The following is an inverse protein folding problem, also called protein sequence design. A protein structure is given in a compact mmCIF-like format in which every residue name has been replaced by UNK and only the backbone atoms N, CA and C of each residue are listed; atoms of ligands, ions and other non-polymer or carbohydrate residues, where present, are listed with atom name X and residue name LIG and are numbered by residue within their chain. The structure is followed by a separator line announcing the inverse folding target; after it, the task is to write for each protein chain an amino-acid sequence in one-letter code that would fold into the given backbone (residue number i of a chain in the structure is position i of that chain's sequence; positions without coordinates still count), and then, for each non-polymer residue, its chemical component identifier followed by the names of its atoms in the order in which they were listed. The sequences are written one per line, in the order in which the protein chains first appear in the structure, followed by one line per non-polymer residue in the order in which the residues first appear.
data_IF_473674101137
#
_entry.id   IF_473674101137
#
_cell.length_a   1.000
_cell.length_b   1.000
_cell.length_c   1.000
_cell.angle_alpha   90.00
_cell.angle_beta   90.00
_cell.angle_gamma   90.00
#
_symmetry.space_group_name_H-M   'P 1'
#
loop_
_entity.id
_entity.type
_entity.pdbx_description
1 polymer ?
#
# COMPACT_ATOMS: atom_id res chain seq x y z
N UNK A 1 16.17 -3.75 20.77
CA UNK A 1 14.65 -3.13 21.06
C UNK A 1 14.09 -1.82 19.99
N UNK A 2 12.78 -2.71 19.59
CA UNK A 2 12.66 -2.19 18.31
C UNK A 2 11.86 -0.75 18.88
N UNK A 3 11.87 -0.08 17.53
CA UNK A 3 11.95 1.66 17.87
C UNK A 3 10.28 1.24 16.98
N UNK A 4 9.01 1.35 17.71
CA UNK A 4 8.02 1.17 16.96
C UNK A 4 7.43 2.67 16.61
N UNK A 5 7.29 2.63 15.30
CA UNK A 5 7.00 4.18 14.41
C UNK A 5 5.18 4.45 14.70
N UNK A 6 4.51 2.94 14.07
CA UNK A 6 3.13 3.17 14.78
C UNK A 6 2.53 1.54 15.29
N UNK A 7 2.24 1.96 16.41
CA UNK A 7 1.40 0.87 17.37
C UNK A 7 0.33 0.25 16.61
N UNK A 8 -0.43 -0.95 16.89
CA UNK A 8 -1.63 -1.60 16.52
C UNK A 8 -2.47 -0.09 16.66
N UNK A 9 -3.00 0.12 18.02
CA UNK A 9 -4.15 1.22 18.19
C UNK A 9 -3.73 2.53 17.31
N UNK A 10 -2.88 2.94 17.15
CA UNK A 10 -2.91 3.77 15.55
C UNK A 10 -2.77 3.31 14.39
N UNK A 11 -2.50 2.31 14.31
CA UNK A 11 -2.92 1.78 12.99
C UNK A 11 -4.38 1.46 12.47
N UNK A 12 -5.26 0.95 13.93
CA UNK A 12 -6.69 0.93 14.05
C UNK A 12 -7.09 2.59 14.04
N UNK A 13 -6.72 3.74 14.51
CA UNK A 13 -7.39 5.03 14.64
C UNK A 13 -7.41 5.23 13.16
N UNK A 14 -6.29 5.39 12.65
CA UNK A 14 -6.06 5.75 11.30
C UNK A 14 -6.81 5.28 9.93
N UNK A 15 -7.00 3.50 9.87
CA UNK A 15 -7.86 2.72 8.91
C UNK A 15 -9.22 3.70 9.39
N UNK A 16 -9.66 3.81 10.68
CA UNK A 16 -10.91 3.93 11.04
C UNK A 16 -11.39 5.45 10.44
N UNK A 17 -10.32 6.40 10.84
CA UNK A 17 -10.13 7.76 10.22
C UNK A 17 -10.68 8.02 8.83
N UNK A 18 -9.52 7.55 7.82
CA UNK A 18 -9.52 7.60 6.89
C UNK A 18 -11.06 6.49 6.03
N UNK A 19 -11.45 5.40 7.00
CA UNK A 19 -12.29 4.99 6.68
C UNK A 19 -13.57 5.85 6.54
N UNK A 20 -13.73 6.53 7.31
CA UNK A 20 -15.11 7.28 7.46
C UNK A 20 -15.03 8.57 6.53
N UNK A 21 -13.45 9.41 6.43
CA UNK A 21 -13.39 10.29 5.14
C UNK A 21 -13.92 9.35 3.78
N UNK A 22 -13.07 8.52 3.59
CA UNK A 22 -14.14 7.84 2.19
C UNK A 22 -15.45 7.54 1.80
N UNK A 23 -15.91 7.56 3.48
CA UNK A 23 -17.75 6.73 3.05
C UNK A 23 -18.10 8.39 3.07
N UNK A 24 -17.61 9.59 3.46
CA UNK A 24 -18.58 10.54 3.19
C UNK A 24 -17.82 11.13 2.05
N UNK A 25 -16.46 11.03 1.43
CA UNK A 25 -16.73 11.35 -0.24
C UNK A 25 -17.17 10.64 -1.10
N UNK A 26 -17.36 9.57 -0.69
CA UNK A 26 -17.66 8.19 -1.95
C UNK A 26 -19.40 8.24 -1.79
N UNK A 27 -20.29 8.87 -1.07
CA UNK A 27 -21.79 7.99 -0.14
C UNK A 27 -22.37 8.58 -1.87
N UNK A 28 -22.36 9.90 -2.56
CA UNK A 28 -23.01 10.32 -4.17
C UNK A 28 -22.59 9.58 -5.08
N UNK A 29 -21.83 8.45 -4.98
CA UNK A 29 -21.30 7.60 -5.91
C UNK A 29 -22.54 6.98 -6.80
N UNK A 30 -22.93 6.95 -7.84
CA UNK A 30 -23.85 6.17 -8.80
C UNK A 30 -23.33 4.80 -8.55
N UNK A 31 -22.03 4.29 -9.16
CA UNK A 31 -21.40 3.09 -9.32
C UNK A 31 -20.68 2.72 -7.63
N UNK A 32 -21.01 1.94 -6.97
CA UNK A 32 -19.99 1.11 -6.40
C UNK A 32 -18.85 1.89 -6.59
N UNK A 33 -17.85 2.54 -5.35
CA UNK A 33 -16.34 2.41 -5.54
C UNK A 33 -15.77 1.26 -5.69
N UNK A 34 -14.80 0.69 -6.09
CA UNK A 34 -13.84 -0.39 -5.87
C UNK A 34 -12.47 0.27 -5.25
N UNK A 35 -12.12 -0.86 -3.92
CA UNK A 35 -11.03 -0.76 -3.20
C UNK A 35 -10.25 -1.81 -3.96
N UNK A 36 -8.81 -1.17 -4.29
CA UNK A 36 -7.92 -1.93 -4.76
C UNK A 36 -7.07 -2.14 -4.18
N UNK A 37 -6.35 -3.42 -3.51
CA UNK A 37 -5.31 -3.75 -2.62
C UNK A 37 -3.84 -4.21 -3.59
N UNK A 38 -2.89 -3.46 -3.18
CA UNK A 38 -1.38 -3.63 -4.11
C UNK A 38 -0.70 -4.58 -3.46
N UNK A 39 -0.98 -5.73 -3.87
CA UNK A 39 -0.43 -6.78 -3.18
C UNK A 39 1.23 -7.01 -3.35
N UNK A 40 1.93 -7.63 -2.22
CA UNK A 40 1.42 -8.09 -1.38
C UNK A 40 1.09 -7.33 0.30
N UNK A 41 2.40 -5.82 -0.03
CA UNK A 41 2.18 -5.26 1.20
C UNK A 41 0.98 -4.59 1.61
N UNK A 42 0.06 -3.56 0.79
CA UNK A 42 -0.76 -3.44 0.83
C UNK A 42 -2.03 -4.47 1.58
N UNK A 43 -2.07 -5.45 1.80
CA UNK A 43 -3.15 -6.70 2.23
C UNK A 43 -3.45 -6.20 3.86
N UNK A 44 -2.47 -5.91 4.82
CA UNK A 44 -3.55 -5.87 5.68
C UNK A 44 -3.91 -4.30 5.97
N UNK A 45 -3.23 -3.59 5.47
CA UNK A 45 -3.81 -2.29 5.39
C UNK A 45 -4.59 -2.21 5.19
N UNK A 46 -5.01 -2.53 3.63
CA UNK A 46 -6.47 -2.71 2.71
C UNK A 46 -7.53 -3.40 3.50
N UNK A 47 -7.05 -4.59 4.03
CA UNK A 47 -8.14 -5.56 4.52
C UNK A 47 -8.85 -4.95 5.54
N UNK A 48 -7.82 -4.21 6.61
CA UNK A 48 -8.57 -3.31 7.80
C UNK A 48 -9.43 -1.95 7.65
N UNK A 49 -8.86 -1.00 6.46
CA UNK A 49 -9.47 0.25 6.04
C UNK A 49 -10.93 -0.07 5.59
N UNK A 50 -11.28 -1.71 5.27
CA UNK A 50 -12.43 -1.85 4.42
C UNK A 50 -13.39 -1.89 5.49
N UNK A 51 -13.29 -2.20 6.68
CA UNK A 51 -14.07 -2.67 7.81
C UNK A 51 -15.12 -1.36 8.04
N UNK A 52 -14.13 -0.16 8.08
CA UNK A 52 -14.49 1.12 8.29
C UNK A 52 -14.84 2.02 7.48
N UNK A 53 -15.22 1.70 5.83
CA UNK A 53 -15.79 2.16 4.73
C UNK A 53 -17.78 2.02 4.96
N UNK A 54 -18.50 2.86 4.95
CA UNK A 54 -19.60 2.83 5.26
C UNK A 54 -20.55 3.01 4.25
N UNK A 55 -19.82 2.65 2.85
CA UNK A 55 -20.92 2.78 1.96
C UNK A 55 -20.32 1.42 0.72
N UNK A 56 -21.37 0.93 0.18
CA UNK A 56 -21.17 -0.18 -0.83
C UNK A 56 -20.44 -0.05 -1.52
N UNK A 57 -19.14 -0.92 -1.27
CA UNK A 57 -17.68 -1.04 -1.93
C UNK A 57 -17.69 -2.69 -2.66
N UNK A 58 -16.80 -2.46 -4.02
CA UNK A 58 -16.20 -3.97 -4.33
C UNK A 58 -14.64 -3.66 -4.30
N UNK A 59 -14.48 -4.90 -3.39
CA UNK A 59 -13.25 -5.25 -3.82
C UNK A 59 -12.52 -5.75 -4.70
N UNK A 60 -10.80 -5.47 -4.94
CA UNK A 60 -9.92 -6.34 -5.88
C UNK A 60 -8.50 -6.01 -5.37
N UNK A 61 -7.62 -6.21 -6.44
CA UNK A 61 -5.99 -6.41 -5.74
C UNK A 61 -5.45 -6.67 -6.96
N UNK A 62 -3.73 -6.11 -7.38
CA UNK A 62 -3.55 -6.00 -8.52
C UNK A 62 -2.34 -6.83 -7.93
N UNK A 63 -1.25 -7.26 -8.26
CA UNK A 63 0.15 -7.27 -7.59
C UNK A 63 1.14 -6.75 -9.08
N UNK A 64 1.96 -6.55 -8.02
CA UNK A 64 3.17 -5.35 -9.28
C UNK A 64 4.35 -6.04 -8.58
N UNK A 65 5.53 -5.92 -9.46
CA UNK A 65 7.26 -6.08 -9.17
C UNK A 65 7.60 -5.03 -9.47
N UNK A 66 9.03 -4.58 -8.94
CA UNK A 66 9.84 -3.74 -9.15
C UNK A 66 11.17 -4.67 -9.41
N UNK A 67 11.69 -4.66 -10.41
CA UNK A 67 13.09 -4.83 -10.89
C UNK A 67 13.99 -4.32 -10.19
N UNK A 68 14.91 -4.57 -8.99
CA UNK A 68 15.76 -4.18 -8.13
C UNK A 68 17.37 -4.72 -8.41
N UNK A 69 17.43 -4.62 -9.87
CA UNK A 69 18.83 -5.00 -10.42
C UNK A 69 19.60 -3.74 -10.59
N UNK A 70 21.01 -3.77 -10.80
CA UNK A 70 21.94 -3.02 -10.75
C UNK A 70 22.51 -1.84 -11.73
N UNK A 71 20.99 -1.55 -12.96
CA UNK A 71 20.93 -0.96 -13.82
C UNK A 71 19.58 -0.72 -14.31
N UNK A 72 19.02 -0.62 -14.04
CA UNK A 72 17.32 -0.40 -14.20
C UNK A 72 16.29 -0.08 -13.11
N UNK A 73 16.36 1.07 -12.24
CA UNK A 73 15.85 1.78 -11.08
C UNK A 73 14.60 2.09 -11.92
N UNK A 74 13.42 1.04 -11.78
CA UNK A 74 11.77 1.86 -12.16
C UNK A 74 11.24 1.17 -13.18
N UNK A 75 11.57 0.08 -13.57
CA UNK A 75 10.69 -0.64 -14.46
C UNK A 75 9.53 -1.58 -13.62
N UNK A 76 8.68 -1.03 -13.57
CA UNK A 76 7.93 -2.32 -12.95
C UNK A 76 6.74 -3.02 -13.59
N UNK A 77 6.68 -3.99 -13.42
CA UNK A 77 5.14 -5.15 -14.63
C UNK A 77 4.19 -5.49 -13.68
N UNK A 78 3.18 -5.62 -14.32
CA UNK A 78 2.17 -6.09 -13.58
C UNK A 78 2.64 -8.08 -13.90
N UNK A 79 2.47 -8.15 -12.56
CA UNK A 79 2.03 -10.06 -12.32
C UNK A 79 0.77 -10.29 -12.22
N UNK A 80 -0.39 -9.76 -11.96
CA UNK A 80 -1.56 -10.11 -11.57
C UNK A 80 -2.41 -8.21 -12.10
N UNK A 81 -3.74 -8.69 -13.21
CA UNK A 81 -4.24 -7.42 -12.91
C UNK A 81 -5.61 -7.70 -12.25
N UNK A 82 -6.49 -6.75 -12.32
CA UNK A 82 -7.42 -6.31 -11.91
C UNK A 82 -8.53 -7.71 -12.84
N UNK A 83 -9.66 -8.54 -11.75
CA UNK A 83 -10.48 -9.44 -12.07
C UNK A 83 -11.56 -8.84 -12.23
N UNK A 84 -12.30 -7.57 -11.84
CA UNK A 84 -13.38 -6.85 -11.90
C UNK A 84 -12.89 -5.64 -13.41
N UNK A 85 -13.14 -5.72 -14.54
CA UNK A 85 -12.69 -5.02 -15.51
C UNK A 85 -13.82 -4.45 -15.68
N UNK A 86 -14.58 -4.24 -15.22
CA UNK A 86 -15.55 -2.61 -15.75
C UNK A 86 -15.73 -1.61 -14.75
N UNK A 87 -14.40 -0.94 -14.62
CA UNK A 87 -14.45 -0.08 -13.98
C UNK A 87 -14.43 1.37 -14.54
N UNK A 88 -14.64 1.33 -15.59
CA UNK A 88 -15.56 2.87 -16.42
C UNK A 88 -16.58 3.25 -15.73
N UNK A 89 -16.39 4.89 -15.44
CA UNK A 89 -17.51 5.36 -14.72
C UNK A 89 -17.37 5.16 -13.40
N UNK A 90 -16.81 4.61 -12.67
CA UNK A 90 -16.35 4.33 -11.40
C UNK A 90 -15.10 4.80 -10.40
N UNK A 91 -15.18 5.36 -9.48
CA UNK A 91 -14.07 5.39 -8.34
C UNK A 91 -13.18 4.16 -7.57
N UNK A 92 -11.91 4.20 -8.44
CA UNK A 92 -10.92 3.39 -7.68
C UNK A 92 -10.00 4.24 -6.84
N UNK A 93 -9.86 3.16 -5.66
CA UNK A 93 -9.39 3.57 -4.57
C UNK A 93 -7.99 2.75 -4.28
N UNK A 94 -6.71 2.70 -5.09
CA UNK A 94 -5.65 1.92 -4.72
C UNK A 94 -4.94 2.11 -3.75
N UNK A 95 -4.61 1.00 -3.17
CA UNK A 95 -4.41 1.18 -1.15
C UNK A 95 -3.33 0.20 -0.94
N UNK A 96 -1.83 1.02 -0.46
CA UNK A 96 -1.11 0.08 -0.47
C UNK A 96 -0.35 0.31 1.25
N UNK A 97 0.76 -0.27 1.43
CA UNK A 97 1.21 0.11 2.90
C UNK A 97 2.55 1.36 2.68
N UNK A 98 2.88 1.36 1.43
CA UNK A 98 4.14 2.28 1.80
C UNK A 98 3.90 3.20 0.60
N UNK A 99 3.88 4.06 0.23
CA UNK A 99 4.35 4.95 -0.94
C UNK A 99 5.91 5.39 -1.00
N UNK A 100 6.82 5.06 -1.24
CA UNK A 100 8.36 5.45 -1.22
C UNK A 100 9.05 6.32 -2.55
N UNK A 101 9.49 6.04 -2.91
CA UNK A 101 9.81 6.53 -4.61
C UNK A 101 8.68 6.92 -5.63
N UNK A 102 7.83 6.77 -5.09
CA UNK A 102 6.21 6.46 -6.00
C UNK A 102 6.20 6.35 -7.33
N UNK A 103 7.09 5.35 -7.84
CA UNK A 103 7.40 5.00 -9.15
C UNK A 103 5.80 3.37 -9.30
N UNK A 104 5.99 3.15 -8.10
CA UNK A 104 4.69 1.72 -8.31
C UNK A 104 3.27 2.44 -8.45
N UNK A 105 3.15 3.56 -7.75
CA UNK A 105 1.46 4.44 -7.55
C UNK A 105 1.10 5.48 -9.28
N UNK A 106 2.93 5.80 -9.78
CA UNK A 106 2.49 6.52 -10.92
C UNK A 106 2.29 5.19 -11.84
N UNK A 107 2.88 4.27 -12.10
CA UNK A 107 2.45 2.96 -13.05
C UNK A 107 0.99 2.50 -12.84
N UNK A 108 1.10 2.27 -11.27
CA UNK A 108 -0.40 1.79 -11.48
C UNK A 108 -1.81 2.69 -12.24
N UNK A 109 -1.64 4.21 -11.35
CA UNK A 109 -2.27 4.77 -11.97
C UNK A 109 -2.70 5.55 -13.51
N UNK A 110 -1.43 5.39 -13.96
CA UNK A 110 -1.69 5.54 -16.05
C UNK A 110 -1.97 4.36 -16.32
N UNK A 111 -1.74 3.11 -15.56
CA UNK A 111 -2.03 1.19 -16.21
C UNK A 111 -3.58 1.74 -16.40
N UNK A 112 -4.10 1.93 -15.10
CA UNK A 112 -5.43 1.47 -14.37
C UNK A 112 -6.45 3.11 -15.50
N UNK A 113 -5.54 4.19 -16.16
CA UNK A 113 -6.56 5.38 -16.58
C UNK A 113 -6.38 4.69 -18.17
N UNK A 114 -5.05 4.19 -18.56
CA UNK A 114 -5.07 4.10 -19.91
C UNK A 114 -5.56 2.61 -20.39
N UNK A 115 -5.90 1.53 -19.54
CA UNK A 115 -6.23 0.33 -19.68
C UNK A 115 -8.07 0.35 -19.49
N UNK A 116 -8.33 1.01 -18.41
CA UNK A 116 -10.07 1.07 -18.23
C UNK A 116 -10.53 2.37 -18.28
N UNK A 117 -9.94 2.97 -17.95
CA UNK A 117 -10.12 4.82 -18.13
C UNK A 117 -11.58 4.81 -16.63
N UNK A 118 -11.49 4.42 -15.21
CA UNK A 118 -11.64 5.54 -14.38
C UNK A 118 -12.65 6.40 -14.86
N UNK A 119 -13.68 6.44 -13.38
CA UNK A 119 -14.15 8.10 -13.14
C UNK A 119 -12.91 8.87 -12.46
N UNK A 120 -12.40 7.96 -11.35
CA UNK A 120 -11.51 8.94 -11.02
C UNK A 120 -10.57 7.76 -9.94
N UNK A 121 -9.26 7.99 -9.84
CA UNK A 121 -8.33 7.62 -8.84
C UNK A 121 -8.17 7.98 -7.92
N UNK A 122 -8.29 6.92 -6.48
CA UNK A 122 -8.08 7.95 -5.62
C UNK A 122 -6.65 6.77 -5.04
N UNK A 123 -5.78 7.36 -4.39
CA UNK A 123 -4.31 6.97 -3.80
C UNK A 123 -4.46 7.26 -2.18
N UNK A 124 -4.59 5.87 -1.61
CA UNK A 124 -4.54 5.88 -0.20
C UNK A 124 -3.44 5.03 0.11
N UNK A 125 -2.54 5.29 1.58
CA UNK A 125 -1.54 4.72 1.62
C UNK A 125 -1.19 4.63 3.38
N UNK A 126 -0.65 3.52 4.01
CA UNK A 126 -0.48 3.85 5.45
C UNK A 126 0.31 5.00 5.51
N UNK A 127 1.57 4.66 4.87
CA UNK A 127 3.03 5.45 5.28
C UNK A 127 3.25 6.42 3.60
N UNK A 128 3.35 7.19 4.23
CA UNK A 128 3.80 8.15 2.90
C UNK A 128 5.57 8.28 3.05
N UNK A 129 6.44 8.21 2.59
CA UNK A 129 7.83 8.14 2.79
C UNK A 129 7.75 9.35 1.54
N UNK A 130 8.34 10.94 2.03
CA UNK A 130 8.06 12.34 0.92
C UNK A 130 9.75 12.21 0.79
N UNK A 131 11.03 11.45 1.81
CA UNK A 131 12.79 12.04 2.10
C UNK A 131 12.80 11.70 0.70
N UNK A 132 12.69 10.76 0.05
CA UNK A 132 13.37 9.77 -0.86
C UNK A 132 12.02 9.29 -2.20
N UNK A 133 10.87 10.63 -2.45
CA UNK A 133 9.89 10.35 -3.07
C UNK A 133 11.19 10.98 -4.72
N UNK A 134 10.87 10.55 -5.83
CA UNK A 134 11.57 10.68 -7.19
C UNK A 134 10.94 10.65 -7.99
N UNK A 135 9.51 10.44 -8.22
CA UNK A 135 8.17 10.57 -8.79
C UNK A 135 6.97 11.58 -8.06
N UNK A 136 6.44 12.34 -8.69
CA UNK A 136 5.56 13.34 -7.89
C UNK A 136 4.64 12.44 -8.02
N UNK A 137 3.07 11.75 -6.93
CA UNK A 137 2.19 11.78 -6.88
C UNK A 137 1.22 12.05 -6.11
N UNK A 138 0.18 11.92 -6.11
CA UNK A 138 -0.99 13.23 -5.54
C UNK A 138 -0.91 12.10 -4.85
N UNK A 139 -0.91 11.69 -3.54
CA UNK A 139 -1.44 11.08 -2.64
C UNK A 139 -2.47 11.83 -1.96
N UNK A 140 -3.73 11.04 -1.98
CA UNK A 140 -5.23 11.61 -1.51
C UNK A 140 -5.64 11.50 -0.23
N UNK A 141 -5.04 10.39 0.39
CA UNK A 141 -5.15 9.71 1.66
C UNK A 141 -3.82 9.27 2.25
N UNK A 142 -2.97 10.19 3.11
CA UNK A 142 -1.88 9.09 4.07
C UNK A 142 -2.26 8.89 5.92
N UNK A 143 -2.11 7.61 6.13
CA UNK A 143 -2.22 7.47 7.33
C UNK A 143 -1.11 8.40 8.13
N UNK A 144 -0.05 8.15 8.28
CA UNK A 144 1.37 8.52 8.53
C UNK A 144 2.91 9.41 7.40
N UNK A 145 3.10 10.28 7.61
CA UNK A 145 4.02 11.14 6.59
C UNK A 145 5.58 10.91 7.39
N UNK A 146 6.14 9.85 6.85
CA UNK A 146 7.44 9.59 7.42
C UNK A 146 8.91 10.67 6.53
N UNK A 147 9.30 11.37 7.28
CA UNK A 147 9.98 12.06 6.56
C UNK A 147 11.62 11.60 6.90
N UNK A 148 11.88 10.73 6.98
CA UNK A 148 13.26 9.79 7.54
C UNK A 148 13.26 9.10 6.77
N UNK A 149 14.77 8.71 5.42
CA UNK A 149 14.39 7.31 5.19
C UNK A 149 15.09 6.24 6.12
N UNK A 150 13.67 6.11 6.61
CA UNK A 150 14.38 4.36 7.78
C UNK A 150 13.52 3.38 6.96
N UNK A 151 14.35 2.16 7.04
CA UNK A 151 13.79 0.89 6.85
C UNK A 151 12.63 0.82 7.89
N UNK A 152 11.56 0.02 7.13
CA UNK A 152 10.28 -0.31 8.07
C UNK A 152 10.06 -1.82 8.04
N UNK A 153 9.40 -2.40 8.70
CA UNK A 153 9.07 -3.73 8.76
C UNK A 153 7.80 -4.03 9.80
N UNK A 154 6.96 -4.97 9.24
CA UNK A 154 5.61 -4.95 9.95
C UNK A 154 4.39 -4.88 8.88
N UNK A 155 3.47 -4.68 9.75
CA UNK A 155 1.88 -4.71 9.26
C UNK A 155 2.02 -4.48 7.53
N UNK A 156 2.31 -5.72 7.21
CA UNK A 156 2.34 -5.61 5.79
C UNK A 156 3.73 -5.45 5.02
N UNK A 157 4.35 -4.46 6.14
CA UNK A 157 5.56 -4.11 5.05
C UNK A 157 6.59 -5.68 5.20
N UNK A 158 8.03 -5.89 5.05
CA UNK A 158 8.32 -7.08 4.79
C UNK A 158 10.08 -7.16 4.72
N UNK A 159 10.66 -8.22 5.18
CA UNK A 159 12.34 -8.12 4.91
C UNK A 159 12.19 -9.63 4.26
N UNK A 160 12.40 -9.93 3.22
CA UNK A 160 12.26 -10.97 2.66
C UNK A 160 11.33 -11.80 2.72
N UNK A 161 10.32 -11.21 2.30
CA UNK A 161 8.68 -12.14 2.75
C UNK A 161 8.38 -12.58 3.76
N UNK A 162 9.35 -11.71 5.02
CA UNK A 162 8.87 -12.07 6.50
C UNK A 162 8.38 -10.86 6.77
N UNK A 163 7.84 -11.08 8.52
CA UNK A 163 7.40 -9.98 9.17
C UNK A 163 5.84 -9.18 8.60
N UNK A 164 5.57 -9.63 7.21
CA UNK A 164 3.96 -8.87 7.37
C UNK A 164 3.10 -9.08 8.41
N UNK A 165 3.24 -10.72 9.15
CA UNK A 165 2.60 -10.45 10.05
C UNK A 165 2.40 -9.74 11.64
N UNK A 166 3.66 -9.03 11.82
CA UNK A 166 3.70 -8.49 13.03
C UNK A 166 2.46 -7.22 12.99
N UNK A 167 2.31 -7.04 13.98
CA UNK A 167 0.59 -6.30 14.09
C UNK A 167 0.82 -4.99 14.49
N UNK A 168 2.63 -4.42 13.87
CA UNK A 168 2.66 -2.90 14.06
C UNK A 168 3.98 -2.51 12.98
N UNK A 169 3.69 -1.16 12.87
CA UNK A 169 5.36 -1.28 12.33
C UNK A 169 6.24 -0.57 12.72
N UNK A 170 7.08 -0.77 12.93
CA UNK A 170 8.57 -0.65 13.62
C UNK A 170 9.96 -0.32 12.81
N UNK A 171 11.01 0.26 13.41
CA UNK A 171 12.19 0.21 12.30
C UNK A 171 12.83 -0.87 13.40
N UNK A 172 13.48 -2.06 12.40
CA UNK A 172 14.42 -2.87 12.99
C UNK A 172 15.85 -2.45 13.51
N UNK A 173 16.39 -2.92 14.49
CA UNK A 173 17.66 -2.74 14.51
C UNK A 173 18.98 -3.59 13.91
N UNK A 174 19.93 -3.44 13.83
CA UNK A 174 20.96 -4.09 13.16
C UNK A 174 21.14 -5.62 13.03
N UNK A 175 20.91 -6.04 14.61
CA UNK A 175 21.09 -7.66 15.05
C UNK A 175 19.94 -8.44 14.69
N UNK A 176 18.69 -7.45 14.81
CA UNK A 176 17.77 -8.27 14.05
C UNK A 176 17.59 -8.75 12.77
N UNK A 177 17.78 -7.88 11.90
CA UNK A 177 18.29 -8.06 10.55
C UNK A 177 19.74 -9.00 10.26
N UNK A 178 20.47 -8.68 10.54
CA UNK A 178 22.02 -10.19 10.74
C UNK A 178 21.33 -10.73 11.38
N UNK A 179 20.55 -11.33 12.58
CA UNK A 179 19.96 -12.34 12.44
C UNK A 179 19.05 -13.27 11.56
N UNK A 180 18.32 -12.22 10.71
CA UNK A 180 17.31 -12.90 9.94
C UNK A 180 18.14 -13.12 8.83
N UNK A 181 18.98 -12.64 8.32
CA UNK A 181 20.31 -12.64 7.13
C UNK A 181 20.65 -14.41 7.19
N UNK A 182 21.24 -14.70 8.70
CA UNK A 182 21.47 -16.18 8.82
C UNK A 182 20.23 -17.17 8.89
N UNK A 183 19.25 -16.65 9.09
CA UNK A 183 18.51 -17.37 9.81
C UNK A 183 17.68 -18.14 8.00
N UNK A 184 17.53 -16.83 7.13
CA UNK A 184 16.33 -16.74 6.08
C UNK A 184 16.83 -17.53 5.08
N UNK A 185 17.85 -18.08 4.98
CA UNK A 185 18.98 -18.73 4.56
C UNK A 185 18.28 -20.33 4.50
N UNK A 186 17.85 -20.91 5.91
CA UNK A 186 17.52 -21.92 6.09
C UNK A 186 16.30 -21.94 6.30
N UNK A 187 15.22 -21.02 5.61
CA UNK A 187 13.97 -21.69 6.21
C UNK A 187 13.12 -21.08 5.05
N UNK A 188 13.39 -20.31 4.21
CA UNK A 188 12.44 -19.42 3.30
C UNK A 188 13.24 -19.83 1.33
N UNK A 189 14.30 -20.27 1.55
CA UNK A 189 15.26 -20.84 0.03
C UNK A 189 14.82 -22.40 0.35
#
# INVERSE_FOLDING_TARGET
MREVLLSREQIEAICKNIGHLLSEELKDEERAPMVVGVMKGGLNFTLDLIKDIDVPIITDYVQISSYSGTSQTGIISLKKDLSITDIKDRVVILVDDVVDTGYSMHYLRHFLLEKYNPKRIIICCLINKTSVRKIDVKIDYSGYELKENKFLMGYGLDYKELFRNVPYVYIPDQEEIDEYEKTAREKVL
#
